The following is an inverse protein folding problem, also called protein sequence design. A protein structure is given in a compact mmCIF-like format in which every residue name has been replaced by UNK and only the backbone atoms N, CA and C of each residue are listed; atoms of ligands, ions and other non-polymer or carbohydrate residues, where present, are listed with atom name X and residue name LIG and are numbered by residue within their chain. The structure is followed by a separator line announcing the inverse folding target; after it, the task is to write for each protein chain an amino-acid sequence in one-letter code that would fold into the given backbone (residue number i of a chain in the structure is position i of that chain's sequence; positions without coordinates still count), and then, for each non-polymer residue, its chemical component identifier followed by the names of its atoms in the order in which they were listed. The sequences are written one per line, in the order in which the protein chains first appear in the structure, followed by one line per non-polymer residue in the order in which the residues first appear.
data_IF_005339847594
#
_entry.id   IF_005339847594
#
_cell.length_a   1.000
_cell.length_b   1.000
_cell.length_c   1.000
_cell.angle_alpha   90.00
_cell.angle_beta   90.00
_cell.angle_gamma   90.00
#
_symmetry.space_group_name_H-M   'P 1'
#
loop_
_entity.id
_entity.type
_entity.pdbx_description
1 polymer ?
#
# COMPACT_ATOMS: atom_id res chain seq x y z
N UNK A 1 -27.34 -11.73 4.17
CA UNK A 1 -26.46 -10.83 2.95
C UNK A 1 -25.26 -9.77 3.12
N UNK A 2 -24.03 -9.81 3.39
CA UNK A 2 -23.36 -9.32 3.65
C UNK A 2 -22.18 -8.94 2.41
N UNK A 3 -22.53 -7.68 1.84
CA UNK A 3 -21.76 -7.25 0.46
C UNK A 3 -20.15 -6.93 0.77
N UNK A 4 -19.35 -8.22 0.40
CA UNK A 4 -18.08 -7.59 0.50
C UNK A 4 -17.50 -6.71 -0.33
N UNK A 5 -17.83 -5.21 -0.17
CA UNK A 5 -17.49 -4.15 -0.49
C UNK A 5 -15.68 -4.30 -0.48
N UNK A 6 -15.37 -5.12 -1.77
CA UNK A 6 -13.87 -5.17 -1.56
C UNK A 6 -13.29 -4.11 -2.55
N UNK A 7 -12.68 -3.94 -1.50
CA UNK A 7 -11.73 -2.27 -2.24
C UNK A 7 -11.16 -2.74 -3.58
N UNK A 8 -11.79 -2.67 -5.08
CA UNK A 8 -10.94 -2.98 -6.14
C UNK A 8 -10.06 -1.99 -6.36
N UNK A 9 -8.26 -2.48 -5.41
CA UNK A 9 -7.48 -1.89 -5.59
C UNK A 9 -7.22 -2.19 -7.53
N UNK A 10 -7.10 -0.86 -7.97
CA UNK A 10 -6.98 -0.82 -9.42
C UNK A 10 -5.23 -1.23 -9.52
N UNK A 11 -4.31 -2.34 -9.71
CA UNK A 11 -3.24 -2.57 -9.80
C UNK A 11 -2.51 -2.00 -10.72
N UNK A 12 -2.14 -0.81 -10.65
CA UNK A 12 -0.77 0.01 -11.93
C UNK A 12 0.36 -0.53 -11.37
N UNK A 13 0.86 -1.23 -10.44
CA UNK A 13 1.93 -1.31 -10.43
C UNK A 13 3.27 -2.24 -10.83
N UNK A 14 2.45 -3.42 -11.55
CA UNK A 14 3.11 -3.81 -12.50
C UNK A 14 4.31 -2.86 -13.84
N UNK A 15 2.90 -1.56 -14.47
CA UNK A 15 2.90 -1.22 -15.45
C UNK A 15 4.29 -0.13 -14.26
N UNK A 16 4.16 0.55 -13.14
CA UNK A 16 4.70 1.18 -12.65
C UNK A 16 6.28 0.36 -12.62
N UNK A 17 6.56 -0.46 -12.12
CA UNK A 17 7.67 -1.16 -12.11
C UNK A 17 8.44 -1.55 -13.28
N UNK A 18 7.49 -1.70 -14.63
CA UNK A 18 8.35 -2.03 -15.79
C UNK A 18 8.42 -0.90 -16.36
N UNK A 19 8.30 0.29 -16.28
CA UNK A 19 8.66 1.86 -16.74
C UNK A 19 9.55 2.58 -16.00
N UNK A 20 9.88 2.39 -14.94
CA UNK A 20 10.66 3.01 -13.64
C UNK A 20 11.34 2.12 -13.31
N UNK A 21 11.30 0.81 -12.96
CA UNK A 21 12.53 -0.40 -12.38
C UNK A 21 11.93 -0.47 -10.95
N UNK A 22 12.48 -1.13 -10.29
CA UNK A 22 12.41 -1.79 -9.34
C UNK A 22 12.86 -0.51 -7.96
N UNK A 23 13.80 -0.03 -8.26
CA UNK A 23 14.23 1.21 -7.66
C UNK A 23 13.45 2.59 -7.85
N UNK A 24 12.76 2.55 -8.84
CA UNK A 24 12.01 3.89 -9.45
C UNK A 24 10.49 4.01 -8.63
N UNK A 25 10.19 2.28 -8.61
CA UNK A 25 8.96 2.28 -8.25
C UNK A 25 8.90 2.07 -6.68
N UNK A 26 9.97 1.86 -5.90
CA UNK A 26 9.85 1.91 -4.54
C UNK A 26 10.34 3.30 -4.59
N UNK A 27 10.84 4.41 -5.09
CA UNK A 27 10.87 5.80 -4.44
C UNK A 27 9.78 6.00 -5.01
N UNK A 28 8.54 6.21 -5.62
CA UNK A 28 7.33 6.57 -5.99
C UNK A 28 6.18 5.92 -4.66
N UNK A 29 6.59 4.93 -3.85
CA UNK A 29 5.70 4.12 -3.02
C UNK A 29 6.58 5.31 -1.42
N UNK A 30 7.44 5.77 -1.48
CA UNK A 30 8.31 6.21 -0.38
C UNK A 30 7.65 8.24 -0.59
N UNK A 31 7.36 8.17 -1.88
CA UNK A 31 6.74 9.37 -2.54
C UNK A 31 4.82 9.83 -2.08
N UNK A 32 4.54 8.54 -2.22
CA UNK A 32 3.32 8.26 -1.74
C UNK A 32 3.08 8.22 0.00
N UNK A 33 3.99 7.67 0.20
CA UNK A 33 3.36 7.35 1.90
C UNK A 33 3.92 8.58 2.37
N UNK A 34 4.66 9.85 1.84
CA UNK A 34 5.34 11.11 2.16
C UNK A 34 4.47 11.99 2.38
N UNK A 35 3.07 11.95 0.99
CA UNK A 35 1.64 12.62 0.69
C UNK A 35 0.50 12.26 1.68
N UNK A 36 0.86 11.11 1.89
CA UNK A 36 -0.43 11.05 3.30
C UNK A 36 0.10 11.01 4.68
N UNK A 37 1.70 10.93 5.00
CA UNK A 37 1.90 10.93 6.55
C UNK A 37 0.85 12.37 6.96
N UNK A 38 1.15 12.09 8.28
CA UNK A 38 1.21 13.27 9.46
C UNK A 38 2.31 14.10 9.60
N UNK A 39 2.05 14.94 9.48
CA UNK A 39 3.87 16.12 9.19
C UNK A 39 4.02 16.19 10.46
N UNK A 40 3.27 15.83 12.08
CA UNK A 40 3.35 15.94 13.05
C UNK A 40 4.30 14.51 13.83
N UNK A 41 3.65 13.71 13.10
CA UNK A 41 3.84 12.37 13.95
C UNK A 41 4.61 11.71 13.04
N UNK A 42 4.72 11.78 11.68
CA UNK A 42 5.62 11.16 11.03
C UNK A 42 5.35 9.93 10.14
N UNK A 43 4.29 9.31 10.96
CA UNK A 43 3.37 8.25 10.39
C UNK A 43 1.96 8.33 9.50
N UNK A 44 1.40 7.55 9.25
CA UNK A 44 -0.05 7.86 8.62
C UNK A 44 -0.89 7.46 9.13
N UNK A 45 -1.90 8.45 10.02
CA UNK A 45 -3.02 8.33 10.54
C UNK A 45 -4.12 7.84 9.85
N UNK A 46 -4.89 7.26 10.76
CA UNK A 46 -6.79 7.83 9.75
C UNK A 46 -7.08 8.96 10.17
N UNK A 47 -6.48 9.70 10.20
CA UNK A 47 -6.78 11.29 9.70
C UNK A 47 -6.23 12.01 8.53
N UNK A 48 -4.69 11.60 8.89
CA UNK A 48 -4.02 12.57 8.38
C UNK A 48 -4.23 11.56 6.94
N UNK A 49 -4.36 10.18 6.71
CA UNK A 49 -5.04 9.17 5.63
C UNK A 49 -5.92 9.89 4.93
N UNK A 50 -7.46 10.50 5.79
CA UNK A 50 -8.48 10.73 5.21
C UNK A 50 -8.09 12.14 4.42
N UNK A 51 -7.41 12.99 5.40
CA UNK A 51 -7.50 14.04 5.07
C UNK A 51 -6.76 14.46 3.55
N UNK A 52 -5.06 13.75 3.63
CA UNK A 52 -4.29 13.70 2.16
C UNK A 52 -4.84 12.76 1.32
N UNK A 53 -5.89 11.69 1.56
CA UNK A 53 -6.19 10.99 0.37
C UNK A 53 -7.31 12.18 -0.67
N UNK A 54 -7.89 12.64 0.23
CA UNK A 54 -9.61 13.73 -0.51
C UNK A 54 -8.16 14.61 -1.45
N UNK A 55 -6.81 15.33 -0.83
CA UNK A 55 -5.78 16.14 -1.44
C UNK A 55 -5.59 15.81 -2.91
N UNK A 56 -5.55 14.49 -2.77
CA UNK A 56 -5.42 13.42 -4.05
C UNK A 56 -6.17 13.08 -5.18
N UNK A 57 -7.44 13.84 -4.71
CA UNK A 57 -8.52 13.49 -5.65
C UNK A 57 -9.66 12.72 -5.33
N UNK A 58 -9.26 11.75 -4.54
CA UNK A 58 -9.78 10.27 -3.72
C UNK A 58 -10.82 11.41 -2.18
N UNK A 59 -12.01 11.88 -2.76
CA UNK A 59 -12.86 12.67 -2.01
C UNK A 59 -13.85 11.81 -1.58
N UNK A 60 -14.07 10.34 -1.78
CA UNK A 60 -14.92 9.63 -1.57
C UNK A 60 -14.88 8.55 -0.79
N UNK A 61 -13.22 8.75 0.08
CA UNK A 61 -12.56 7.42 1.29
C UNK A 61 -13.25 7.45 2.30
N UNK A 62 -14.60 6.76 2.73
CA UNK A 62 -14.82 6.45 3.71
C UNK A 62 -14.76 6.03 4.69
N UNK A 63 -14.61 6.21 6.25
CA UNK A 63 -14.35 5.75 7.24
C UNK A 63 -13.84 4.28 7.45
N UNK A 64 -14.97 3.53 7.02
CA UNK A 64 -14.45 2.16 6.89
C UNK A 64 -13.00 1.88 6.27
N UNK A 65 -12.99 2.51 4.88
CA UNK A 65 -11.97 1.94 4.30
C UNK A 65 -10.81 2.61 4.42
N UNK A 66 -10.75 3.64 5.14
CA UNK A 66 -9.62 4.06 5.74
C UNK A 66 -8.92 3.44 7.01
N UNK A 67 -10.20 3.50 7.69
CA UNK A 67 -10.00 1.80 9.10
C UNK A 67 -9.23 0.37 8.67
N UNK A 68 -10.14 0.19 7.75
CA UNK A 68 -9.71 -0.94 7.27
C UNK A 68 -8.08 -1.40 6.62
N UNK A 69 -7.68 -0.12 5.74
CA UNK A 69 -6.01 -0.22 5.21
C UNK A 69 -5.53 0.55 6.50
N UNK A 70 -5.76 0.81 7.26
CA UNK A 70 -4.86 1.02 8.49
C UNK A 70 -4.65 -0.42 9.02
N UNK A 71 -5.93 -1.16 9.57
CA UNK A 71 -6.05 -2.34 9.96
C UNK A 71 -5.27 -3.69 9.57
N UNK A 72 -5.20 -3.40 7.74
CA UNK A 72 -4.40 -5.12 7.15
C UNK A 72 -2.95 -4.41 7.04
N UNK A 73 -2.58 -3.15 7.14
CA UNK A 73 -1.23 -2.21 6.77
C UNK A 73 -0.39 -2.64 8.80
N UNK A 74 -1.27 -2.11 9.80
CA UNK A 74 -0.84 -1.83 10.94
C UNK A 74 0.00 -3.36 11.36
N UNK A 75 1.14 -3.33 11.35
CA UNK A 75 1.76 -4.73 11.72
C UNK A 75 2.09 -5.00 13.24
N UNK A 76 2.40 -3.28 14.03
CA UNK A 76 3.00 -3.93 15.03
C UNK A 76 1.44 -3.33 16.41
N UNK A 77 0.82 -2.61 15.73
CA UNK A 77 -0.63 -2.52 16.12
C UNK A 77 -1.04 -1.02 16.88
N UNK A 78 0.02 0.01 16.65
CA UNK A 78 0.01 1.20 17.17
C UNK A 78 -0.90 1.98 16.41
N UNK A 79 -1.90 1.50 15.74
CA UNK A 79 -3.31 2.23 14.94
C UNK A 79 -2.54 3.47 13.64
N UNK A 80 -1.75 3.12 13.62
CA UNK A 80 -1.00 4.21 12.47
C UNK A 80 0.09 3.00 10.67
N UNK A 81 0.37 3.73 10.22
CA UNK A 81 1.31 2.77 9.44
C UNK A 81 2.95 3.87 9.18
N UNK A 82 3.97 3.01 9.50
CA UNK A 82 4.86 3.50 9.20
C UNK A 82 5.43 3.45 7.57
N UNK A 83 6.18 3.64 7.01
CA UNK A 83 6.72 3.70 5.82
C UNK A 83 7.03 2.41 5.65
N UNK A 84 7.60 1.50 6.46
CA UNK A 84 7.70 0.27 5.85
C UNK A 84 6.28 -0.67 5.77
N UNK A 85 5.67 -0.56 6.63
CA UNK A 85 3.87 -0.81 6.34
C UNK A 85 3.22 -0.97 5.89
N UNK A 86 3.54 0.56 5.20
CA UNK A 86 2.80 1.27 4.33
C UNK A 86 3.30 0.30 2.56
N UNK A 87 4.19 0.56 2.80
CA UNK A 87 5.02 -0.17 1.22
C UNK A 87 4.55 -1.60 1.30
N UNK A 88 4.67 -2.62 2.59
CA UNK A 88 4.46 -4.02 2.47
C UNK A 88 2.58 -3.98 2.35
N UNK A 89 2.05 -3.49 2.38
CA UNK A 89 0.84 -2.91 2.79
C UNK A 89 0.58 -2.80 1.02
N UNK A 90 1.20 -1.92 0.37
CA UNK A 90 1.04 -1.78 -1.23
C UNK A 90 1.12 -3.22 -1.71
N UNK A 91 2.65 -3.67 -1.56
CA UNK A 91 3.01 -4.60 -2.25
C UNK A 91 2.08 -5.94 -2.43
N UNK A 92 1.45 -5.99 -1.07
CA UNK A 92 -0.08 -7.20 -0.79
C UNK A 92 -1.08 -6.54 -1.70
N UNK A 93 -0.82 -5.77 -1.55
CA UNK A 93 -2.65 -5.76 -2.71
C UNK A 93 -2.37 -5.50 -3.90
N UNK A 94 -1.14 -5.73 -4.67
CA UNK A 94 -0.60 -6.20 -6.28
C UNK A 94 -0.37 -7.98 -6.03
N UNK A 95 -1.33 -8.50 -6.55
CA UNK A 95 -1.07 -9.89 -6.33
C UNK A 95 -0.60 -10.39 -7.54
N UNK A 96 0.14 -9.53 -8.92
CA UNK A 96 0.74 -9.75 -9.69
C UNK A 96 2.40 -9.21 -9.36
N UNK A 97 2.43 -8.22 -8.28
CA UNK A 97 4.03 -8.33 -7.62
C UNK A 97 4.27 -9.43 -7.12
N UNK A 98 3.17 -9.66 -5.94
CA UNK A 98 3.57 -11.39 -5.13
C UNK A 98 3.93 -12.53 -5.52
N UNK A 99 2.89 -12.13 -6.93
CA UNK A 99 2.74 -14.00 -7.89
C UNK A 99 4.52 -13.71 -8.15
N UNK A 100 4.40 -13.01 -8.79
CA UNK A 100 6.18 -12.37 -9.87
C UNK A 100 7.43 -12.89 -8.40
N UNK A 101 7.59 -12.60 -7.14
CA UNK A 101 8.25 -12.22 -6.12
C UNK A 101 8.67 -13.78 -5.71
N UNK A 102 7.38 -14.50 -5.65
CA UNK A 102 7.07 -15.77 -5.23
C UNK A 102 7.59 -16.93 -6.32
N UNK A 103 7.61 -16.59 -8.02
CA UNK A 103 7.99 -17.57 -8.43
C UNK A 103 9.43 -17.47 -8.59
N UNK A 104 9.57 -15.97 -8.35
CA UNK A 104 11.36 -15.78 -8.68
C UNK A 104 12.64 -16.63 -7.17
N UNK A 105 11.45 -17.46 -5.94
CA UNK A 105 11.69 -17.75 -4.90
C UNK A 105 12.05 -19.12 -4.81
N UNK A 106 10.54 -19.51 -5.89
CA UNK A 106 10.42 -21.15 -6.23
C UNK A 106 11.37 -21.22 -7.34
N UNK A 107 11.47 -20.85 -8.14
CA UNK A 107 12.98 -20.96 -9.03
C UNK A 107 14.57 -20.94 -8.57
N UNK A 108 14.48 -20.44 -7.70
CA UNK A 108 15.82 -20.30 -7.10
C UNK A 108 15.86 -21.12 -5.94
N UNK A 109 14.83 -21.73 -5.53
CA UNK A 109 14.43 -23.05 -4.74
C UNK A 109 14.75 -23.77 -5.69
N UNK A 110 14.26 -24.08 -6.85
CA UNK A 110 13.85 -25.54 -7.36
C UNK A 110 15.58 -25.51 -8.11
N UNK A 111 16.03 -24.66 -8.69
CA UNK A 111 17.49 -24.94 -9.36
C UNK A 111 18.82 -24.92 -8.42
N UNK A 112 18.21 -25.68 -7.19
CA UNK A 112 19.22 -26.15 -5.75
C UNK A 112 19.57 -27.76 -6.01
#
# INVERSE_FOLDING_TARGET
MASQNSVVFEDFFPAMVEKLGAEGFMKELCNGFRLLVDGDKGVITFESLKKNSALLGLQDMSDEEAICMLREGDLDGDGALNEMEFCTLMLRLSPELMNSSMKLLVEAIVNF
#
